data_IF_353379527797
#
_entry.id   IF_353379527797
#
_cell.length_a   1.000
_cell.length_b   1.000
_cell.length_c   1.000
_cell.angle_alpha   90.00
_cell.angle_beta   90.00
_cell.angle_gamma   90.00
#
_symmetry.space_group_name_H-M   'P 1'
#
loop_
_entity.id
_entity.type
_entity.pdbx_description
1 polymer ?
#
# COMPACT_ATOMS: atom_id res chain seq x y z
N UNK A 1 9.41 33.44 -26.78
CA UNK A 1 8.87 32.00 -27.05
C UNK A 1 8.90 30.76 -26.34
N UNK A 2 9.26 31.31 -24.96
CA UNK A 2 9.56 30.42 -23.85
C UNK A 2 8.45 29.56 -23.33
N UNK A 3 7.29 30.78 -22.88
CA UNK A 3 5.89 30.14 -22.38
C UNK A 3 4.96 28.86 -23.27
N UNK A 4 4.86 28.83 -25.04
CA UNK A 4 4.11 27.75 -25.12
C UNK A 4 5.03 26.72 -25.72
N UNK A 5 6.43 26.84 -24.99
CA UNK A 5 7.36 25.39 -25.13
C UNK A 5 6.94 24.57 -23.77
N UNK A 6 6.80 25.57 -22.71
CA UNK A 6 6.53 25.33 -21.63
C UNK A 6 5.26 24.73 -21.26
N UNK A 7 4.06 25.51 -21.56
CA UNK A 7 2.92 24.65 -21.53
C UNK A 7 2.75 23.38 -22.50
N UNK A 8 3.07 23.09 -23.73
CA UNK A 8 3.46 21.54 -24.27
C UNK A 8 4.41 21.00 -23.54
N UNK A 9 5.25 20.72 -22.78
CA UNK A 9 5.82 20.25 -22.15
C UNK A 9 5.11 19.86 -21.15
N UNK A 10 4.04 20.51 -20.33
CA UNK A 10 3.41 19.83 -19.35
C UNK A 10 1.52 19.48 -19.33
N UNK A 11 1.44 19.81 -21.12
CA UNK A 11 -0.20 18.86 -21.15
C UNK A 11 -0.16 17.56 -21.11
N UNK A 12 0.75 16.81 -21.28
CA UNK A 12 0.55 15.25 -21.55
C UNK A 12 1.16 14.87 -19.95
N UNK A 13 1.73 15.29 -18.87
CA UNK A 13 1.86 14.80 -17.62
C UNK A 13 0.33 15.52 -17.01
N UNK A 14 0.20 16.61 -17.48
CA UNK A 14 -1.24 17.14 -16.51
C UNK A 14 -2.50 16.34 -17.24
N UNK A 15 -2.44 15.88 -18.57
CA UNK A 15 -3.62 14.75 -18.40
C UNK A 15 -3.62 13.51 -17.61
N UNK A 16 -2.56 12.96 -17.69
CA UNK A 16 -2.68 11.20 -17.01
C UNK A 16 -2.57 11.55 -15.15
N UNK A 17 -2.38 12.81 -15.27
CA UNK A 17 -2.79 13.63 -13.82
C UNK A 17 -4.25 13.60 -13.44
N UNK A 18 -5.05 14.40 -14.58
CA UNK A 18 -6.28 14.86 -14.72
C UNK A 18 -7.02 13.33 -14.77
N UNK A 19 -6.83 12.28 -15.84
CA UNK A 19 -7.44 10.99 -15.96
C UNK A 19 -7.82 10.19 -14.60
N UNK A 20 -6.62 10.38 -13.82
CA UNK A 20 -6.36 9.34 -12.24
C UNK A 20 -6.99 9.85 -11.46
N UNK A 21 -7.51 11.71 -11.40
CA UNK A 21 -8.42 12.39 -10.36
C UNK A 21 -9.80 12.57 -10.89
N UNK A 22 -10.17 12.19 -12.43
CA UNK A 22 -11.57 12.26 -13.09
C UNK A 22 -12.32 10.98 -13.30
N UNK A 23 -11.19 10.27 -13.47
CA UNK A 23 -11.58 8.90 -14.03
C UNK A 23 -11.67 8.89 -15.73
N UNK A 24 -11.71 10.03 -15.97
CA UNK A 24 -11.95 9.45 -17.86
C UNK A 24 -11.22 10.47 -18.27
N UNK A 25 -10.37 9.98 -19.61
CA UNK A 25 -9.81 10.67 -20.28
C UNK A 25 -10.08 11.69 -20.82
N UNK A 26 -11.51 11.66 -21.59
CA UNK A 26 -12.22 12.71 -22.33
C UNK A 26 -12.21 14.31 -21.55
N UNK A 27 -12.64 14.04 -20.08
CA UNK A 27 -12.96 15.33 -18.83
C UNK A 27 -11.56 16.00 -18.57
N UNK A 28 -10.57 14.52 -18.62
CA UNK A 28 -9.40 15.46 -18.35
C UNK A 28 -8.32 16.12 -19.49
N UNK A 29 -9.12 15.86 -20.78
CA UNK A 29 -8.62 16.44 -21.58
C UNK A 29 -9.26 18.41 -21.51
N UNK A 30 -10.35 18.14 -21.63
CA UNK A 30 -11.23 19.47 -21.05
C UNK A 30 -10.70 20.04 -20.00
N UNK A 31 -10.50 19.49 -19.00
CA UNK A 31 -9.71 20.10 -17.39
C UNK A 31 -8.39 21.00 -17.98
N UNK A 32 -7.71 19.85 -18.95
CA UNK A 32 -6.67 20.23 -19.14
C UNK A 32 -6.58 21.64 -19.92
N UNK A 33 -7.18 21.65 -21.59
CA UNK A 33 -7.51 22.46 -22.05
C UNK A 33 -7.93 23.77 -21.15
N UNK A 34 -9.33 23.45 -20.39
CA UNK A 34 -9.30 25.06 -19.73
C UNK A 34 -7.92 25.43 -18.37
N UNK A 35 -7.20 24.45 -18.19
CA UNK A 35 -6.48 24.82 -17.02
C UNK A 35 -4.93 25.51 -17.88
N UNK A 36 -4.78 25.14 -18.87
CA UNK A 36 -4.04 25.80 -19.98
C UNK A 36 -4.35 27.54 -20.82
N UNK A 37 -5.18 27.42 -20.95
CA UNK A 37 -6.21 28.20 -21.42
C UNK A 37 -5.87 29.44 -19.87
N UNK A 38 -6.33 28.69 -18.59
CA UNK A 38 -6.19 30.28 -17.47
C UNK A 38 -4.45 30.28 -17.54
N UNK A 39 -3.99 29.16 -17.66
CA UNK A 39 -2.43 29.76 -17.36
C UNK A 39 -2.34 30.66 -18.68
N UNK A 40 -2.01 30.51 -19.80
CA UNK A 40 -1.80 31.26 -21.03
C UNK A 40 -2.80 32.58 -20.23
N UNK A 41 -4.06 32.88 -20.03
CA UNK A 41 -4.29 33.82 -19.90
C UNK A 41 -3.77 35.04 -18.02
N UNK A 42 -4.02 34.30 -17.23
CA UNK A 42 -3.47 34.72 -15.86
C UNK A 42 -2.50 33.92 -14.98
N UNK A 43 -1.34 33.04 -16.07
CA UNK A 43 -0.15 32.47 -15.09
C UNK A 43 0.73 33.53 -14.73
N UNK A 44 1.52 33.59 -13.91
CA UNK A 44 2.41 34.05 -13.41
C UNK A 44 3.58 33.88 -14.61
N UNK A 45 4.15 34.66 -15.58
CA UNK A 45 4.85 34.89 -16.95
C UNK A 45 5.87 34.97 -16.43
N UNK A 46 6.34 36.02 -15.48
CA UNK A 46 7.87 36.02 -14.97
C UNK A 46 8.37 35.22 -13.93
N UNK A 47 7.48 34.19 -13.57
CA UNK A 47 8.01 33.48 -12.64
C UNK A 47 9.21 31.87 -13.10
N UNK A 48 9.97 31.62 -12.11
CA UNK A 48 10.52 30.43 -12.92
C UNK A 48 9.13 29.46 -13.16
N UNK A 49 9.65 28.27 -13.72
CA UNK A 49 9.19 27.43 -14.80
C UNK A 49 8.58 26.30 -13.41
N UNK A 50 9.40 26.08 -12.33
CA UNK A 50 8.88 25.85 -11.12
C UNK A 50 7.64 26.31 -10.71
N UNK A 51 7.53 27.61 -10.31
CA UNK A 51 6.12 28.51 -9.86
C UNK A 51 5.32 28.22 -11.13
N UNK A 52 5.48 28.63 -12.21
CA UNK A 52 4.36 28.57 -13.66
C UNK A 52 3.91 27.39 -13.09
N UNK A 53 5.07 26.11 -13.20
CA UNK A 53 4.12 24.64 -13.22
C UNK A 53 3.23 24.36 -11.52
N UNK A 54 3.79 24.71 -10.67
CA UNK A 54 2.63 24.73 -9.39
C UNK A 54 1.42 25.50 -9.46
N UNK A 55 1.44 26.60 -10.01
CA UNK A 55 0.47 27.35 -10.39
C UNK A 55 -0.28 26.58 -11.28
N UNK A 56 0.15 26.36 -12.83
CA UNK A 56 -1.00 25.28 -13.50
C UNK A 56 -1.47 24.22 -12.75
N UNK A 57 -0.48 23.29 -11.86
CA UNK A 57 -0.65 22.39 -10.91
C UNK A 57 -2.20 22.42 -10.25
N UNK A 58 -2.16 23.86 -9.71
CA UNK A 58 -3.23 24.34 -9.04
C UNK A 58 -4.71 24.26 -9.76
N UNK A 59 -4.36 25.07 -10.37
CA UNK A 59 -5.04 25.61 -11.09
C UNK A 59 -6.08 24.05 -11.69
N UNK A 60 -5.41 23.47 -12.47
CA UNK A 60 -5.59 22.41 -13.05
C UNK A 60 -6.32 20.70 -11.97
N UNK A 61 -5.79 21.27 -10.59
CA UNK A 61 -6.91 20.52 -9.60
C UNK A 61 -7.66 20.89 -9.31
N UNK A 62 -7.77 22.31 -9.23
CA UNK A 62 -9.04 23.03 -9.01
C UNK A 62 -9.98 22.70 -9.51
N UNK A 63 -9.96 22.84 -10.79
CA UNK A 63 -11.13 22.49 -11.91
C UNK A 63 -11.21 20.79 -11.87
N UNK A 64 -10.36 19.92 -11.40
CA UNK A 64 -10.98 18.41 -11.53
C UNK A 64 -11.87 18.64 -9.96
N UNK A 65 -11.94 18.90 -9.23
CA UNK A 65 -12.36 19.21 -7.70
C UNK A 65 -13.49 19.82 -8.04
N UNK A 66 -14.23 20.91 -8.84
CA UNK A 66 -14.86 21.57 -8.75
C UNK A 66 -16.06 20.78 -9.97
N UNK A 67 -14.98 19.85 -10.76
CA UNK A 67 -16.04 19.02 -11.98
C UNK A 67 -16.62 17.75 -11.21
N UNK A 68 -15.91 16.86 -10.05
CA UNK A 68 -16.18 15.84 -9.00
C UNK A 68 -17.38 16.44 -8.25
N UNK A 69 -17.35 17.78 -7.71
CA UNK A 69 -17.75 18.58 -7.08
C UNK A 69 -19.32 18.69 -8.09
N UNK A 70 -19.55 19.51 -9.36
CA UNK A 70 -20.24 18.96 -9.98
C UNK A 70 -21.25 17.76 -10.65
N UNK A 71 -20.30 16.61 -11.12
CA UNK A 71 -20.86 15.08 -11.24
C UNK A 71 -21.69 14.47 -9.88
N UNK A 72 -21.06 15.06 -8.53
CA UNK A 72 -22.03 14.44 -7.24
C UNK A 72 -23.04 15.38 -7.50
N UNK A 73 -23.07 16.83 -7.29
CA UNK A 73 -24.59 17.42 -7.28
C UNK A 73 -25.28 16.78 -8.17
N UNK A 74 -25.02 16.63 -9.83
CA UNK A 74 -25.67 15.60 -10.74
C UNK A 74 -26.13 14.22 -10.50
N UNK A 75 -25.23 13.40 -9.94
CA UNK A 75 -25.42 11.81 -9.22
C UNK A 75 -27.01 11.78 -8.23
N UNK A 76 -27.42 13.21 -7.63
CA UNK A 76 -28.64 13.29 -6.76
C UNK A 76 -29.77 13.81 -7.51
N UNK A 77 -29.46 13.88 -8.91
CA UNK A 77 -30.61 14.34 -9.82
C UNK A 77 -31.32 13.57 -10.50
N UNK A 78 -30.40 12.20 -10.88
CA UNK A 78 -30.88 11.21 -11.84
C UNK A 78 -30.02 10.00 -11.68
N UNK A 79 -31.08 9.11 -11.94
CA UNK A 79 -30.34 7.72 -11.92
C UNK A 79 -29.64 7.08 -12.47
N UNK A 80 -28.44 6.40 -12.74
CA UNK A 80 -28.17 5.42 -13.74
C UNK A 80 -26.27 5.99 -14.05
N UNK A 81 -25.84 4.79 -13.70
CA UNK A 81 -25.42 3.47 -13.67
C UNK A 81 -24.10 3.39 -14.93
N UNK A 82 -22.66 3.50 -14.18
CA UNK A 82 -22.12 3.10 -15.14
C UNK A 82 -20.96 2.22 -14.66
N UNK A 83 -20.52 1.02 -15.37
CA UNK A 83 -20.24 -0.34 -14.57
C UNK A 83 -18.82 -0.23 -15.38
N UNK A 84 -17.62 0.05 -14.03
CA UNK A 84 -16.78 0.20 -13.72
C UNK A 84 -16.58 -1.11 -12.43
N UNK A 85 -16.36 -2.23 -13.18
CA UNK A 85 -16.62 -3.49 -12.27
C UNK A 85 -15.76 -2.87 -10.75
N UNK A 86 -16.67 -2.90 -10.01
CA UNK A 86 -16.08 -2.62 -8.92
C UNK A 86 -15.90 -3.64 -7.90
N UNK A 87 -14.41 -3.56 -7.13
CA UNK A 87 -13.89 -4.89 -6.72
C UNK A 87 -14.87 -5.46 -5.14
N UNK A 88 -15.68 -5.24 -5.27
CA UNK A 88 -17.07 -6.16 -4.14
C UNK A 88 -17.95 -6.80 -4.98
N UNK A 89 -17.82 -8.07 -5.50
CA UNK A 89 -18.77 -8.80 -5.95
C UNK A 89 -19.92 -8.79 -5.26
N UNK A 90 -20.09 -8.68 -4.10
CA UNK A 90 -20.99 -8.56 -3.20
C UNK A 90 -22.23 -7.10 -2.81
N UNK A 91 -23.58 -7.19 -3.47
CA UNK A 91 -24.26 -6.12 -3.58
C UNK A 91 -24.40 -5.47 -2.21
N UNK A 92 -24.31 -6.33 -1.16
CA UNK A 92 -24.51 -6.08 0.34
C UNK A 92 -23.01 -5.05 0.70
N UNK A 93 -22.25 -5.57 0.73
CA UNK A 93 -20.76 -4.71 0.77
C UNK A 93 -20.84 -3.37 0.19
N UNK A 94 -21.55 -3.10 -1.61
CA UNK A 94 -21.49 -2.12 -2.20
C UNK A 94 -22.53 -0.89 -1.29
N UNK A 95 -23.29 -1.63 -0.85
CA UNK A 95 -24.26 -0.71 -0.03
C UNK A 95 -24.35 -0.15 0.87
N UNK A 96 -23.24 -0.87 1.92
CA UNK A 96 -22.46 -0.52 3.18
C UNK A 96 -21.38 0.78 2.84
N UNK A 97 -20.67 0.10 1.57
CA UNK A 97 -19.44 1.36 1.49
C UNK A 97 -20.36 2.63 1.41
N UNK A 98 -21.87 2.68 0.24
CA UNK A 98 -22.38 3.77 0.28
C UNK A 98 -22.81 4.74 1.31
N UNK A 99 -23.36 3.68 2.53
CA UNK A 99 -23.93 3.80 3.71
C UNK A 99 -23.02 4.39 4.52
N UNK A 100 -21.88 4.11 4.80
CA UNK A 100 -20.40 4.71 5.54
C UNK A 100 -20.29 6.18 4.99
N UNK A 101 -19.83 6.12 3.44
CA UNK A 101 -19.64 7.15 3.21
C UNK A 101 -20.69 8.77 3.19
N UNK A 102 -22.09 8.38 3.47
CA UNK A 102 -23.14 9.63 4.39
C UNK A 102 -22.80 9.30 5.39
N UNK A 103 -21.95 8.69 6.11
CA UNK A 103 -21.85 9.10 7.52
C UNK A 103 -20.29 10.55 7.70
N UNK A 104 -19.99 10.76 6.71
CA UNK A 104 -19.25 11.52 6.86
C UNK A 104 -19.00 12.74 6.43
N UNK A 105 -18.65 13.86 6.89
CA UNK A 105 -18.34 15.36 6.59
C UNK A 105 -18.31 14.85 4.84
N UNK A 106 -18.63 16.31 4.51
CA UNK A 106 -18.59 16.47 3.54
C UNK A 106 -16.77 16.94 2.47
N UNK A 107 -16.07 17.17 3.79
CA UNK A 107 -14.67 17.58 4.16
C UNK A 107 -13.89 16.18 3.48
N UNK A 108 -14.58 15.27 4.75
CA UNK A 108 -13.77 13.80 4.85
C UNK A 108 -14.19 12.96 3.29
N UNK A 109 -15.45 12.84 3.09
CA UNK A 109 -15.68 11.90 2.19
C UNK A 109 -14.79 12.53 0.73
N UNK A 110 -14.47 13.85 0.78
CA UNK A 110 -13.54 14.48 -0.40
C UNK A 110 -12.12 14.24 -0.59
N UNK A 111 -11.32 14.42 0.86
CA UNK A 111 -9.99 14.06 1.34
C UNK A 111 -9.69 12.52 0.51
N UNK A 112 -10.87 11.02 1.27
CA UNK A 112 -10.93 10.37 0.66
C UNK A 112 -10.83 10.09 -0.66
N UNK A 113 -11.68 10.78 -1.22
CA UNK A 113 -11.84 10.88 -3.20
C UNK A 113 -10.67 11.10 -3.27
N UNK A 114 -9.88 11.91 -2.72
CA UNK A 114 -8.60 12.88 -3.58
C UNK A 114 -7.30 11.71 -3.24
N UNK A 115 -7.68 10.97 -2.20
CA UNK A 115 -6.04 10.20 -1.56
C UNK A 115 -7.02 8.75 -2.27
N UNK A 116 -7.95 8.13 -2.32
CA UNK A 116 -7.71 6.81 -2.61
C UNK A 116 -8.88 6.37 -3.84
N UNK A 117 -9.58 7.04 -4.30
CA UNK A 117 -10.45 7.33 -5.70
C UNK A 117 -9.10 8.23 -6.91
N UNK A 118 -8.73 9.09 -6.80
CA UNK A 118 -7.55 9.74 -7.50
C UNK A 118 -6.62 9.60 -7.51
N UNK A 119 -5.72 8.62 -6.30
CA UNK A 119 -4.36 8.23 -5.78
C UNK A 119 -3.75 9.43 -5.39
N UNK A 120 -3.88 10.55 -5.32
CA UNK A 120 -3.28 11.59 -4.66
C UNK A 120 -2.06 11.65 -3.32
N UNK A 121 -1.02 12.12 -3.25
CA UNK A 121 -0.07 11.69 -2.10
C UNK A 121 -0.66 12.62 -1.34
N UNK A 122 -0.26 12.60 0.17
CA UNK A 122 -0.34 13.90 1.05
C UNK A 122 0.30 15.28 0.91
N UNK A 123 1.37 15.29 0.00
CA UNK A 123 2.01 16.18 -0.71
C UNK A 123 0.99 17.28 -1.60
N UNK A 124 0.57 16.45 -2.41
CA UNK A 124 -0.10 17.14 -3.44
C UNK A 124 -1.48 17.43 -3.10
N UNK A 125 -1.87 16.26 -2.07
CA UNK A 125 -3.13 17.04 -1.10
C UNK A 125 -3.16 18.30 -0.46
N UNK A 126 -1.96 18.26 0.69
CA UNK A 126 -1.59 19.48 0.82
C UNK A 126 -1.05 20.50 -0.08
N UNK A 127 -1.28 20.44 -0.84
CA UNK A 127 -0.80 21.70 -2.22
C UNK A 127 -1.95 22.02 -3.08
N UNK A 128 -2.73 21.11 -3.14
CA UNK A 128 -3.96 21.46 -3.63
C UNK A 128 -4.89 22.11 -2.36
N UNK A 129 -4.98 21.35 -1.01
CA UNK A 129 -5.90 22.20 -0.07
C UNK A 129 -5.45 23.07 0.19
N UNK A 130 -3.92 23.55 0.13
CA UNK A 130 -3.43 24.78 0.48
C UNK A 130 -2.80 24.33 1.98
N UNK A 131 -2.54 23.50 1.87
CA UNK A 131 -2.36 23.17 3.26
C UNK A 131 -0.86 21.99 3.45
N UNK A 132 -0.69 22.50 4.82
CA UNK A 132 0.87 21.09 5.10
C UNK A 132 1.13 19.97 4.18
N UNK A 133 1.89 19.70 4.54
CA UNK A 133 1.79 17.92 4.19
C UNK A 133 1.26 16.66 5.51
N UNK A 134 2.03 17.47 6.16
CA UNK A 134 1.52 16.58 7.82
C UNK A 134 0.33 16.99 7.91
N UNK A 135 -0.56 18.18 7.97
CA UNK A 135 -2.06 18.47 8.05
C UNK A 135 -2.60 17.77 6.78
N UNK A 136 -2.56 17.75 6.43
CA UNK A 136 -2.88 16.96 4.97
C UNK A 136 -2.93 15.07 4.99
N UNK A 137 -1.99 15.02 5.77
CA UNK A 137 -1.56 13.19 6.26
C UNK A 137 -2.67 13.07 7.72
N UNK A 138 -2.65 14.18 8.53
CA UNK A 138 -3.93 14.17 9.51
C UNK A 138 -4.74 14.25 9.18
N UNK A 139 -5.58 14.87 7.99
CA UNK A 139 -7.10 14.71 7.78
C UNK A 139 -7.05 13.27 6.94
N UNK A 140 -6.36 13.10 6.22
CA UNK A 140 -6.69 11.85 5.40
C UNK A 140 -7.05 10.63 6.29
N UNK A 141 -5.68 10.47 7.52
CA UNK A 141 -5.46 9.37 8.49
C UNK A 141 -7.08 9.84 9.09
N UNK A 142 -7.50 10.89 9.92
CA UNK A 142 -8.69 11.08 10.13
C UNK A 142 -10.38 10.65 9.37
N UNK A 143 -9.89 10.96 7.84
CA UNK A 143 -10.94 10.56 7.45
C UNK A 143 -11.27 9.12 6.76
N UNK A 144 -10.37 8.50 6.73
CA UNK A 144 -9.81 6.65 7.00
C UNK A 144 -10.71 6.54 8.12
N UNK A 145 -10.06 6.76 9.20
CA UNK A 145 -10.40 6.79 10.42
C UNK A 145 -12.28 6.58 10.65
N UNK A 146 -12.79 7.69 10.01
CA UNK A 146 -14.23 7.80 10.47
C UNK A 146 -14.88 7.08 9.59
N UNK A 147 -14.19 7.24 7.90
CA UNK A 147 -14.59 5.85 7.06
C UNK A 147 -14.74 4.49 7.63
N UNK A 148 -13.96 3.86 8.09
CA UNK A 148 -13.50 2.39 8.39
C UNK A 148 -14.14 2.35 9.92
N UNK A 149 -14.53 3.19 10.51
CA UNK A 149 -15.63 3.51 11.72
C UNK A 149 -17.11 3.07 11.45
N UNK A 150 -17.29 3.79 9.86
CA UNK A 150 -19.07 3.65 9.64
C UNK A 150 -19.48 2.55 8.94
N UNK A 151 -17.96 1.91 8.10
CA UNK A 151 -17.98 0.81 7.68
C UNK A 151 -17.85 -0.37 8.59
N UNK A 152 -17.10 -0.79 9.98
CA UNK A 152 -17.40 -1.61 10.86
C UNK A 152 -18.76 -1.78 11.39
N UNK A 153 -19.56 -0.69 10.96
CA UNK A 153 -20.96 -0.39 12.00
C UNK A 153 -21.99 -1.31 10.83
N UNK A 154 -21.65 -0.79 9.61
CA UNK A 154 -22.77 -1.47 8.84
C UNK A 154 -22.80 -2.34 7.41
N UNK A 155 -21.32 -2.70 7.81
CA UNK A 155 -21.04 -4.35 7.51
C UNK A 155 -21.42 -5.41 7.93
N UNK A 156 -21.58 -6.72 7.28
CA UNK A 156 -22.69 -7.70 7.67
C UNK A 156 -21.44 -8.44 8.60
N UNK A 157 -20.34 -8.66 8.67
CA UNK A 157 -19.21 -9.49 9.11
C UNK A 157 -18.41 -8.67 10.11
N UNK A 158 -18.22 -9.02 11.39
CA UNK A 158 -17.68 -8.23 12.05
C UNK A 158 -15.55 -7.98 12.25
N UNK A 159 -15.53 -9.45 11.55
CA UNK A 159 -13.51 -9.41 11.42
C UNK A 159 -12.95 -8.64 10.99
N UNK A 160 -11.34 -8.19 11.23
CA UNK A 160 -11.22 -6.69 10.44
C UNK A 160 -10.66 -8.15 9.30
N UNK A 161 -10.84 -6.81 7.97
CA UNK A 161 -10.62 -7.31 6.69
C UNK A 161 -9.09 -6.71 6.53
N UNK A 162 -8.36 -8.04 5.99
CA UNK A 162 -6.81 -8.34 5.55
C UNK A 162 -6.72 -8.45 3.89
N UNK A 163 -6.64 -7.40 3.25
CA UNK A 163 -6.06 -7.51 2.06
C UNK A 163 -5.10 -8.44 1.63
N UNK A 164 -5.11 -9.69 1.08
CA UNK A 164 -3.86 -10.54 0.51
C UNK A 164 -3.54 -10.35 -0.84
N UNK A 165 -2.14 -9.81 -1.28
CA UNK A 165 -1.48 -9.53 -2.31
C UNK A 165 -0.95 -10.72 -2.79
N UNK A 166 -1.37 -11.39 -3.91
CA UNK A 166 -1.83 -12.78 -4.14
C UNK A 166 0.56 -13.19 -4.44
N UNK A 167 0.02 -14.74 -4.62
CA UNK A 167 1.27 -15.33 -5.21
C UNK A 167 1.27 -15.26 -6.96
N UNK A 168 0.29 -14.95 -7.34
CA UNK A 168 -0.09 -14.87 -9.29
C UNK A 168 -0.82 -16.08 -9.04
N UNK A 169 -1.22 -16.17 -10.39
CA UNK A 169 -1.65 -17.31 -11.15
C UNK A 169 -1.69 -18.59 -11.36
N UNK A 170 -0.20 -18.51 -11.48
CA UNK A 170 0.39 -19.83 -11.82
C UNK A 170 1.79 -20.79 -10.43
N UNK A 171 1.24 -19.89 -9.40
CA UNK A 171 2.60 -20.14 -8.02
C UNK A 171 1.63 -21.09 -7.05
N UNK A 172 0.57 -21.80 -7.04
CA UNK A 172 -0.38 -22.50 -6.05
C UNK A 172 -1.54 -22.01 -5.56
N UNK A 173 -1.61 -22.64 -4.06
CA UNK A 173 -2.83 -21.51 -3.48
C UNK A 173 -2.89 -21.13 -2.81
N UNK A 174 -2.77 -20.01 -2.55
CA UNK A 174 -3.19 -18.81 -1.23
C UNK A 174 -4.11 -19.77 -0.28
N UNK A 175 -4.81 -20.86 -0.28
CA UNK A 175 -5.62 -21.06 0.65
C UNK A 175 -4.60 -21.35 2.14
N UNK A 176 -2.88 -21.48 1.95
CA UNK A 176 -2.50 -21.84 3.36
C UNK A 176 -2.45 -20.71 4.32
N UNK A 177 -2.74 -19.59 3.40
CA UNK A 177 -2.45 -17.60 4.01
C UNK A 177 -4.29 -17.54 4.42
N UNK A 178 -4.83 -17.35 3.29
CA UNK A 178 -6.36 -17.61 3.65
C UNK A 178 -6.35 -18.04 4.83
N UNK A 179 -6.68 -19.62 5.25
CA UNK A 179 -6.78 -20.39 6.29
C UNK A 179 -5.83 -19.77 7.97
N UNK A 180 -4.85 -19.71 7.69
CA UNK A 180 -4.04 -18.82 8.63
C UNK A 180 -4.39 -17.64 9.09
N UNK A 181 -4.36 -16.98 8.25
CA UNK A 181 -5.41 -15.75 8.54
C UNK A 181 -6.69 -15.76 9.08
N UNK A 182 -7.55 -16.56 8.63
CA UNK A 182 -8.74 -16.82 8.90
C UNK A 182 -9.13 -17.34 10.16
N UNK A 183 -8.36 -18.69 11.05
CA UNK A 183 -8.13 -18.95 11.86
C UNK A 183 -7.36 -18.04 12.92
N UNK A 184 -7.34 -17.00 12.39
CA UNK A 184 -7.48 -15.72 13.90
C UNK A 184 -8.25 -15.03 14.11
N UNK A 185 -9.29 -14.95 12.84
CA UNK A 185 -10.45 -14.42 13.18
C UNK A 185 -10.24 -13.29 12.29
N UNK A 186 -9.54 -13.11 10.80
CA UNK A 186 -9.38 -12.32 9.90
C UNK A 186 -10.64 -12.63 8.57
N UNK A 187 -11.14 -11.72 7.99
CA UNK A 187 -11.44 -12.28 6.54
C UNK A 187 -10.45 -11.32 5.98
N UNK A 188 -10.78 -12.66 4.65
CA UNK A 188 -9.34 -12.26 3.68
C UNK A 188 -9.84 -11.57 2.59
N UNK A 189 -9.36 -10.50 1.97
CA UNK A 189 -9.65 -10.41 0.57
C UNK A 189 -8.62 -9.99 -0.30
N UNK A 190 -8.78 -10.98 -2.03
CA UNK A 190 -7.08 -11.23 -2.61
C UNK A 190 -7.31 -9.79 -3.02
N UNK A 191 -6.06 -9.34 -2.92
CA UNK A 191 -5.89 -7.79 -3.68
C UNK A 191 -5.43 -8.11 -5.35
N UNK A 192 -6.40 -7.39 -6.43
CA UNK A 192 -6.09 -7.42 -7.69
C UNK A 192 -5.58 -6.48 -7.91
N UNK A 193 -4.14 -6.31 -8.86
CA UNK A 193 -3.48 -5.56 -9.00
C UNK A 193 -3.36 -4.01 -9.22
N UNK A 194 -5.00 -3.91 -9.89
CA UNK A 194 -5.24 -2.47 -10.36
C UNK A 194 -5.99 -1.21 -9.20
N UNK A 195 -6.42 -1.92 -8.52
CA UNK A 195 -7.36 -0.93 -7.42
C UNK A 195 -7.11 -1.14 -6.39
N UNK A 196 -5.74 -0.75 -6.15
CA UNK A 196 -5.08 -0.68 -4.47
C UNK A 196 -5.29 0.22 -3.89
N UNK A 197 -5.58 1.41 -3.99
CA UNK A 197 -5.80 2.66 -3.53
C UNK A 197 -6.96 2.60 -2.89
N UNK A 198 -8.24 1.90 -3.72
CA UNK A 198 -9.70 2.08 -3.15
C UNK A 198 -9.97 0.88 -2.04
N UNK A 199 -9.18 -0.24 -2.21
CA UNK A 199 -9.33 -1.33 -1.59
C UNK A 199 -8.79 -1.00 -0.08
N UNK A 200 -7.73 -0.12 0.04
CA UNK A 200 -6.50 -0.06 1.20
C UNK A 200 -7.32 1.18 2.14
N UNK A 201 -8.75 1.40 1.53
CA UNK A 201 -9.57 2.26 1.91
C UNK A 201 -10.44 2.01 3.27
N UNK A 202 -11.01 0.49 2.55
CA UNK A 202 -11.63 -0.45 3.60
C UNK A 202 -11.12 -1.34 4.27
N UNK A 203 -9.63 -1.92 4.09
CA UNK A 203 -8.18 -2.18 4.81
C UNK A 203 -8.58 -2.18 6.00
N UNK A 204 -8.08 -3.18 7.03
CA UNK A 204 -7.29 -3.53 8.09
C UNK A 204 -6.32 -3.48 8.41
N UNK A 205 -5.74 -4.77 7.37
CA UNK A 205 -4.01 -4.30 7.25
C UNK A 205 -4.01 -5.16 5.42
N UNK A 206 -2.33 -5.35 5.53
CA UNK A 206 -2.06 -5.44 3.99
C UNK A 206 -0.41 -6.83 3.98
N UNK A 207 -0.87 -7.98 3.88
CA UNK A 207 -0.07 -9.30 3.91
C UNK A 207 0.68 -9.22 1.94
N UNK A 208 1.23 -8.99 1.87
CA UNK A 208 2.08 -9.22 0.54
C UNK A 208 2.29 -10.94 1.09
N UNK A 209 2.54 -11.81 0.33
CA UNK A 209 2.44 -13.36 0.23
C UNK A 209 4.22 -13.45 -0.31
N UNK A 210 4.80 -14.96 0.33
CA UNK A 210 5.57 -15.00 -0.33
C UNK A 210 5.27 -15.08 -1.76
N UNK A 211 6.64 -16.61 -2.30
CA UNK A 211 6.30 -16.40 -3.65
C UNK A 211 7.49 -17.39 -4.31
N UNK A 212 7.34 -18.47 -5.39
CA UNK A 212 8.48 -19.23 -5.80
C UNK A 212 9.55 -18.35 -6.81
N UNK A 213 9.30 -17.47 -7.51
CA UNK A 213 9.70 -16.54 -8.37
C UNK A 213 10.39 -15.44 -7.57
N UNK A 214 11.63 -15.27 -7.88
CA UNK A 214 12.43 -14.52 -7.14
C UNK A 214 11.77 -12.40 -7.63
N UNK A 215 12.52 -11.67 -7.02
CA UNK A 215 12.46 -10.33 -6.89
C UNK A 215 13.47 -10.01 -8.35
N UNK A 216 13.00 -9.22 -8.99
CA UNK A 216 13.93 -8.83 -10.08
C UNK A 216 15.65 -7.80 -9.78
N UNK A 217 16.22 -7.93 -10.13
CA UNK A 217 17.47 -7.48 -9.10
C UNK A 217 17.00 -5.61 -9.90
N UNK A 218 16.67 -4.76 -11.44
CA UNK A 218 16.83 -3.72 -11.54
C UNK A 218 16.04 -2.94 -10.41
N UNK A 219 14.85 -3.42 -9.27
CA UNK A 219 14.27 -3.05 -8.13
C UNK A 219 15.40 -2.35 -7.41
N UNK A 220 16.63 -2.81 -7.43
CA UNK A 220 18.12 -2.66 -5.64
C UNK A 220 18.83 -2.21 -6.69
N UNK A 221 18.73 -1.87 -7.94
CA UNK A 221 20.03 -1.33 -8.93
C UNK A 221 21.49 -2.33 -9.24
N UNK A 222 20.23 -3.41 -9.46
CA UNK A 222 21.81 -4.29 -9.46
C UNK A 222 21.46 -5.27 -11.03
N UNK A 223 22.10 -6.06 -11.74
CA UNK A 223 22.48 -6.82 -12.66
C UNK A 223 22.18 -8.11 -11.92
N UNK A 224 21.02 -9.09 -13.31
CA UNK A 224 21.25 -10.69 -12.46
C UNK A 224 22.70 -11.43 -12.35
N UNK A 225 22.97 -12.03 -11.01
CA UNK A 225 24.77 -12.78 -11.24
C UNK A 225 24.34 -13.94 -10.70
N UNK A 226 23.04 -14.41 -10.53
CA UNK A 226 22.97 -16.13 -10.57
C UNK A 226 21.90 -16.37 -11.14
N UNK A 227 21.47 -17.69 -11.76
CA UNK A 227 20.41 -18.59 -11.67
C UNK A 227 18.81 -17.86 -10.75
N UNK A 228 18.22 -16.75 -11.35
CA UNK A 228 17.34 -16.45 -10.82
C UNK A 228 15.79 -17.54 -10.95
N UNK A 229 15.12 -17.75 -10.23
CA UNK A 229 14.07 -18.24 -10.79
C UNK A 229 12.92 -17.19 -11.15
N UNK A 230 12.52 -17.46 -12.38
CA UNK A 230 11.92 -16.23 -13.61
C UNK A 230 11.34 -14.88 -12.88
N UNK A 231 11.72 -14.08 -12.24
CA UNK A 231 11.04 -12.95 -11.99
C UNK A 231 10.50 -12.61 -12.67
N UNK A 232 9.18 -11.75 -12.44
CA UNK A 232 8.16 -11.07 -13.11
C UNK A 232 8.22 -9.29 -12.03
N UNK A 233 8.94 -8.59 -13.01
CA UNK A 233 9.22 -7.01 -13.12
C UNK A 233 7.35 -6.45 -12.59
N UNK A 234 6.77 -6.86 -13.62
CA UNK A 234 4.98 -6.21 -13.31
C UNK A 234 4.62 -6.44 -12.08
N UNK A 235 4.90 -7.73 -11.92
CA UNK A 235 4.42 -7.83 -10.51
C UNK A 235 5.00 -7.80 -9.37
N UNK A 236 6.63 -7.56 -9.65
CA UNK A 236 7.22 -6.84 -8.47
C UNK A 236 6.51 -5.22 -8.42
N UNK A 237 6.61 -4.90 -9.60
CA UNK A 237 6.48 -3.19 -9.39
C UNK A 237 4.81 -3.63 -8.84
N UNK A 238 3.95 -3.78 -9.42
CA UNK A 238 2.40 -4.32 -8.75
C UNK A 238 2.60 -4.26 -6.88
N UNK A 239 3.44 -4.71 -6.74
CA UNK A 239 3.44 -5.10 -5.00
C UNK A 239 3.75 -4.09 -4.25
N UNK A 240 5.20 -3.97 -5.07
CA UNK A 240 5.92 -2.51 -4.26
C UNK A 240 4.82 -0.73 -4.50
N UNK A 241 3.86 -0.90 -5.51
CA UNK A 241 2.78 -0.02 -5.04
C UNK A 241 1.84 -0.10 -4.10
N UNK A 242 1.59 -1.65 -3.85
CA UNK A 242 0.46 -1.69 -3.22
C UNK A 242 0.90 -1.21 -1.53
N UNK A 243 2.26 -2.43 -1.26
CA UNK A 243 3.16 -1.96 -0.03
C UNK A 243 3.18 -0.39 0.12
N UNK A 244 3.79 0.49 -1.11
CA UNK A 244 4.10 2.12 -0.79
C UNK A 244 2.49 2.72 -0.44
N UNK A 245 1.23 2.55 -1.17
CA UNK A 245 0.76 2.69 -0.65
C UNK A 245 -0.08 2.19 0.70
N UNK A 246 0.12 1.08 0.89
CA UNK A 246 -0.54 1.14 2.48
C UNK A 246 0.04 1.44 3.37
N UNK A 247 1.63 1.72 3.49
CA UNK A 247 2.73 2.63 4.26
C UNK A 247 1.80 3.86 3.96
N UNK A 248 1.77 4.56 3.26
CA UNK A 248 1.45 5.85 3.04
C UNK A 248 -0.12 6.02 4.13
N UNK A 249 -0.87 5.45 3.64
CA UNK A 249 -2.40 5.04 4.35
C UNK A 249 -2.25 4.65 5.65
N UNK A 250 -1.31 4.70 6.57
CA UNK A 250 -1.29 4.08 7.92
C UNK A 250 -1.54 2.47 8.27
N UNK A 251 -1.66 2.20 6.93
CA UNK A 251 -2.39 0.54 7.09
C UNK A 251 -1.14 -0.25 7.81
N UNK A 252 -1.23 -1.37 8.79
CA UNK A 252 -0.15 -2.39 9.17
C UNK A 252 -0.27 -2.97 7.39
N UNK A 253 1.52 -3.84 7.84
CA UNK A 253 1.70 -4.49 6.79
C UNK A 253 2.80 -5.57 7.63
N UNK A 254 2.43 -6.69 6.88
CA UNK A 254 3.00 -7.80 6.83
C UNK A 254 3.49 -8.02 5.58
N UNK A 255 4.70 -8.48 5.52
CA UNK A 255 6.08 -8.66 4.33
C UNK A 255 6.25 -10.98 4.76
N UNK A 256 6.01 -11.22 4.01
CA UNK A 256 6.20 -13.15 3.91
C UNK A 256 7.25 -13.42 3.14
N UNK A 257 8.31 -14.05 3.19
CA UNK A 257 9.63 -14.52 2.17
C UNK A 257 9.74 -13.11 1.08
N UNK A 258 9.48 -13.21 -0.10
CA UNK A 258 9.39 -12.10 -1.11
C UNK A 258 8.75 -10.85 -0.59
N UNK A 259 7.51 -10.84 -0.07
CA UNK A 259 7.86 -9.96 1.01
C UNK A 259 8.05 -9.40 1.75
N UNK A 260 8.98 -9.66 2.29
CA UNK A 260 9.76 -9.43 3.11
C UNK A 260 10.78 -8.58 2.50
N UNK A 261 11.94 -8.92 1.85
CA UNK A 261 12.47 -8.90 0.79
C UNK A 261 11.91 -7.29 0.16
N UNK A 262 10.77 -7.25 -0.55
CA UNK A 262 10.72 -5.71 -0.89
C UNK A 262 10.26 -4.81 -0.20
N UNK A 263 9.75 -5.24 1.38
CA UNK A 263 9.33 -3.89 2.33
C UNK A 263 11.27 -3.71 2.10
N UNK A 264 12.22 -4.24 2.38
CA UNK A 264 13.54 -3.78 2.53
C UNK A 264 14.18 -2.96 1.56
N UNK A 265 13.61 -3.36 -0.07
CA UNK A 265 14.14 -2.83 -1.27
C UNK A 265 12.85 -1.59 -1.59
N UNK A 266 11.86 -1.03 -0.72
CA UNK A 266 10.92 -0.13 -0.60
C UNK A 266 11.66 0.84 -0.37
N UNK A 267 12.77 0.60 0.82
CA UNK A 267 13.24 2.12 1.61
C UNK A 267 14.83 1.95 1.12
N UNK A 268 15.38 1.28 -0.05
CA UNK A 268 16.53 1.16 -0.05
C UNK A 268 17.73 0.45 -0.08
N UNK A 269 17.11 -0.56 0.48
CA UNK A 269 18.22 -2.46 0.68
C UNK A 269 18.30 -2.78 -0.22
N UNK A 270 18.72 -3.59 -0.25
CA UNK A 270 19.33 -4.73 -1.35
C UNK A 270 19.62 -6.35 -0.77
N UNK A 271 19.54 -6.85 -2.01
CA UNK A 271 19.48 -8.40 -1.60
C UNK A 271 20.63 -9.55 -1.90
N UNK A 272 20.99 -10.47 -1.37
CA UNK A 272 22.17 -11.38 -2.08
C UNK A 272 20.80 -12.07 -2.94
N UNK A 273 21.24 -12.52 -4.08
CA UNK A 273 20.54 -13.37 -5.39
C UNK A 273 20.72 -14.73 -4.88
N UNK A 274 21.51 -15.12 -4.47
CA UNK A 274 21.44 -16.44 -3.61
C UNK A 274 22.83 -16.52 -2.69
N UNK A 275 22.35 -17.15 -1.38
CA UNK A 275 23.12 -17.16 -0.38
C UNK A 275 24.05 -17.95 -0.57
N UNK A 276 24.15 -19.01 -0.74
CA UNK A 276 25.03 -20.09 -1.53
C UNK A 276 26.33 -19.70 -2.62
N UNK A 277 25.43 -19.37 -3.64
CA UNK A 277 26.51 -18.84 -4.98
C UNK A 277 27.39 -17.30 -4.35
N UNK A 278 26.55 -16.45 -3.61
CA UNK A 278 27.10 -15.60 -3.17
C UNK A 278 28.01 -15.72 -1.80
N UNK A 279 28.20 -17.02 -1.19
CA UNK A 279 28.92 -17.38 -0.90
C UNK A 279 28.80 -16.56 1.11
N UNK A 280 27.08 -16.70 1.18
CA UNK A 280 27.32 -16.09 2.27
C UNK A 280 27.05 -16.86 3.66
N UNK A 281 26.54 -18.26 3.46
CA UNK A 281 26.21 -19.45 4.22
C UNK A 281 26.42 -20.66 3.60
N UNK A 282 26.88 -21.81 4.26
CA UNK A 282 26.65 -22.78 3.93
C UNK A 282 26.05 -23.77 3.89
N UNK A 283 25.19 -22.92 4.93
CA UNK A 283 23.32 -23.94 5.32
C UNK A 283 22.88 -23.66 4.07
N UNK A 284 21.72 -25.00 3.57
CA UNK A 284 20.85 -24.53 3.57
C UNK A 284 19.38 -23.48 3.74
N UNK A 285 18.87 -23.06 2.96
CA UNK A 285 17.84 -22.40 3.60
C UNK A 285 16.38 -22.63 2.68
N UNK A 286 16.74 -23.75 1.52
CA UNK A 286 15.56 -23.92 0.51
C UNK A 286 14.73 -24.80 1.14
N UNK A 287 15.12 -25.65 2.36
CA UNK A 287 13.87 -26.41 2.75
C UNK A 287 13.71 -26.84 4.09
N UNK A 288 13.08 -27.05 4.93
CA UNK A 288 13.01 -27.24 6.81
C UNK A 288 12.66 -26.65 7.51
N UNK A 289 13.25 -26.68 8.86
CA UNK A 289 13.20 -25.58 10.01
C UNK A 289 14.82 -24.96 10.46
N UNK A 290 14.87 -23.50 11.06
CA UNK A 290 15.75 -23.25 11.90
C UNK A 290 15.17 -22.35 13.19
N UNK A 291 16.31 -22.26 13.65
CA UNK A 291 15.87 -21.44 14.53
C UNK A 291 16.67 -20.35 14.29
N UNK A 292 15.30 -19.03 15.46
CA UNK A 292 16.00 -17.94 15.05
C UNK A 292 16.48 -17.04 16.57
N UNK A 293 17.05 -16.11 16.41
CA UNK A 293 17.52 -15.32 17.51
C UNK A 293 16.81 -13.74 17.03
N UNK A 294 15.63 -13.38 18.24
CA UNK A 294 15.11 -12.90 17.97
C UNK A 294 15.73 -11.46 19.19
N UNK A 295 15.59 -10.21 18.19
CA UNK A 295 16.31 -8.92 18.93
C UNK A 295 15.53 -8.28 20.15
N UNK A 296 16.22 -8.69 21.31
CA UNK A 296 15.47 -7.81 22.38
C UNK A 296 14.82 -6.58 22.69
N UNK A 297 13.90 -6.62 23.36
CA UNK A 297 12.83 -5.53 22.79
C UNK A 297 12.16 -5.14 21.59
N UNK A 298 12.41 -6.00 21.08
CA UNK A 298 11.56 -5.89 19.70
C UNK A 298 10.07 -6.19 19.50
N UNK A 299 9.57 -6.33 18.02
CA UNK A 299 8.69 -6.86 18.32
C UNK A 299 7.84 -7.90 18.44
N UNK A 300 8.93 -8.80 17.06
CA UNK A 300 8.92 -10.07 17.33
C UNK A 300 9.19 -11.06 18.57
N UNK A 301 10.62 -10.45 19.69
CA UNK A 301 11.00 -10.61 20.91
C UNK A 301 9.72 -10.66 21.49
N UNK A 302 8.70 -9.81 21.38
CA UNK A 302 7.21 -10.21 22.44
C UNK A 302 6.61 -11.08 22.09
N UNK A 303 6.27 -11.45 20.44
CA UNK A 303 5.36 -12.13 20.00
C UNK A 303 6.05 -13.52 19.98
N UNK A 304 7.25 -13.93 19.90
CA UNK A 304 7.38 -15.22 19.34
C UNK A 304 8.53 -15.72 20.39
N UNK A 305 9.20 -15.10 21.17
CA UNK A 305 10.02 -15.43 22.47
C UNK A 305 11.44 -15.17 22.11
N UNK A 306 12.29 -15.45 22.15
CA UNK A 306 13.67 -15.22 22.31
C UNK A 306 14.54 -16.20 21.28
N UNK A 307 14.00 -17.69 21.12
CA UNK A 307 14.42 -18.72 20.22
C UNK A 307 13.13 -19.47 19.91
N UNK A 308 11.87 -18.71 18.69
CA UNK A 308 11.56 -19.82 17.94
C UNK A 308 12.10 -20.81 16.93
N UNK A 309 11.40 -21.58 16.61
CA UNK A 309 11.45 -22.35 15.35
C UNK A 309 10.86 -22.07 14.31
N UNK A 310 11.36 -21.62 13.06
CA UNK A 310 10.47 -21.24 12.30
C UNK A 310 10.85 -22.53 11.10
N UNK A 311 10.21 -22.14 9.86
CA UNK A 311 10.18 -22.67 8.48
C UNK A 311 10.89 -22.12 8.11
N UNK A 312 11.91 -22.73 6.56
CA UNK A 312 12.77 -22.14 6.18
C UNK A 312 12.38 -22.69 4.24
N UNK A 313 12.24 -21.63 3.82
CA UNK A 313 12.36 -22.12 1.95
C UNK A 313 12.74 -20.89 1.31
N UNK A 314 13.93 -20.53 1.09
CA UNK A 314 14.21 -19.13 0.42
C UNK A 314 15.67 -19.40 0.12
N UNK A 315 16.18 -18.70 -0.78
CA UNK A 315 17.83 -18.70 -1.31
C UNK A 315 17.86 -17.56 -1.39
N UNK A 316 17.38 -16.60 -1.15
CA UNK A 316 17.29 -14.64 -1.36
C UNK A 316 17.45 -14.71 0.09
N UNK A 317 17.90 -13.28 0.18
CA UNK A 317 17.98 -12.65 1.55
C UNK A 317 18.20 -11.31 1.61
N UNK A 318 18.27 -10.32 2.49
CA UNK A 318 18.63 -9.50 2.81
C UNK A 318 19.84 -9.01 2.95
N UNK A 319 20.95 -8.48 1.87
CA UNK A 319 22.16 -8.44 2.08
C UNK A 319 22.48 -6.89 2.12
N UNK A 320 21.90 -5.57 2.25
CA UNK A 320 21.62 -4.02 3.13
C UNK A 320 20.52 -4.20 3.35
N UNK A 321 20.54 -3.49 4.49
CA UNK A 321 18.69 -2.59 5.00
C UNK A 321 19.12 -1.44 4.76
N UNK A 322 17.98 -1.45 4.48
CA UNK A 322 16.85 0.21 3.63
C UNK A 322 17.00 1.34 4.78
N UNK A 323 17.18 2.21 4.09
CA UNK A 323 16.53 3.25 5.53
C UNK A 323 15.32 3.14 6.56
N UNK A 324 15.96 3.26 7.88
CA UNK A 324 14.83 3.35 9.22
C UNK A 324 14.31 1.86 9.15
N UNK A 325 14.47 0.45 8.44
CA UNK A 325 14.56 -0.93 8.55
C UNK A 325 15.31 -1.30 9.84
N UNK A 326 15.33 -2.16 10.59
CA UNK A 326 15.86 -2.62 11.45
C UNK A 326 15.34 -4.07 11.35
N UNK A 327 16.58 -5.12 12.25
CA UNK A 327 16.33 -6.58 12.10
C UNK A 327 15.84 -6.66 13.46
N UNK A 328 14.94 -7.30 13.17
CA UNK A 328 14.26 -8.25 14.39
C UNK A 328 14.44 -9.22 14.85
N UNK A 329 14.93 -10.48 13.83
CA UNK A 329 15.43 -11.55 14.07
C UNK A 329 16.55 -12.30 13.14
N UNK A 330 17.68 -12.76 13.57
CA UNK A 330 18.45 -13.63 12.73
C UNK A 330 18.83 -14.93 12.66
N UNK A 331 19.06 -15.65 11.82
CA UNK A 331 19.38 -17.03 12.34
C UNK A 331 20.80 -17.42 12.63
N UNK A 332 21.02 -18.39 12.71
CA UNK A 332 22.38 -18.17 13.91
C UNK A 332 23.76 -17.88 12.77
N UNK A 333 23.18 -18.37 11.47
CA UNK A 333 24.93 -17.99 10.46
C UNK A 333 24.65 -16.66 9.95
N UNK A 334 23.31 -15.57 10.37
CA UNK A 334 23.59 -14.30 10.72
C UNK A 334 22.45 -13.69 9.35
N UNK A 335 22.09 -14.83 8.82
CA UNK A 335 20.81 -13.85 7.66
C UNK A 335 19.87 -13.22 8.12
N UNK A 336 19.39 -12.24 7.84
CA UNK A 336 18.04 -11.65 8.59
C UNK A 336 17.22 -12.14 7.64
N UNK A 337 15.66 -12.71 9.18
CA UNK A 337 15.01 -13.54 8.90
C UNK A 337 13.54 -12.88 9.05
N UNK A 338 13.71 -11.42 10.08
CA UNK A 338 13.02 -10.87 10.36
C UNK A 338 13.07 -9.48 10.19
N UNK A 339 12.63 -8.25 9.86
CA UNK A 339 12.72 -6.84 10.10
C UNK A 339 11.49 -6.06 10.02
N UNK A 340 11.69 -4.44 10.49
CA UNK A 340 10.80 -3.71 10.79
C UNK A 340 10.93 -2.05 10.52
N UNK A 341 10.05 -1.81 10.25
CA UNK A 341 10.18 -0.55 9.48
C UNK A 341 10.00 0.23 10.92
N UNK A 342 10.81 1.13 11.25
CA UNK A 342 10.72 1.98 13.02
C UNK A 342 9.33 2.94 12.74
N UNK A 343 8.39 3.06 13.55
CA UNK A 343 7.80 4.47 13.95
C UNK A 343 6.28 4.03 13.05
N UNK A 344 6.05 2.70 13.35
CA UNK A 344 4.39 2.14 12.33
C UNK A 344 4.01 1.68 14.02
N UNK A 345 2.68 1.19 13.80
CA UNK A 345 2.28 0.37 14.49
C UNK A 345 2.31 -0.65 14.21
N UNK A 346 2.17 -1.31 12.93
CA UNK A 346 2.86 -2.87 12.24
C UNK A 346 3.28 -2.58 10.72
N UNK A 347 4.87 -2.52 10.60
CA UNK A 347 5.35 -2.80 8.84
C UNK A 347 6.49 -4.03 9.35
N UNK A 348 6.13 -5.07 9.37
CA UNK A 348 6.72 -6.45 9.60
C UNK A 348 7.05 -7.17 8.38
N UNK A 349 8.41 -7.80 8.42
CA UNK A 349 8.57 -8.45 7.03
C UNK A 349 9.45 -9.72 8.00
N UNK A 350 8.77 -10.91 7.67
CA UNK A 350 9.54 -11.79 8.08
C UNK A 350 10.02 -12.64 6.76
N UNK A 351 11.26 -13.40 6.28
CA UNK A 351 11.53 -14.36 5.54
C UNK A 351 11.36 -15.59 5.56
N UNK A 352 11.03 -16.33 6.68
CA UNK A 352 10.12 -17.63 7.01
C UNK A 352 8.66 -17.32 6.69
N UNK A 353 7.89 -18.29 6.31
CA UNK A 353 6.76 -18.81 5.91
C UNK A 353 5.67 -19.22 7.32
N UNK A 354 5.33 -17.99 7.92
CA UNK A 354 3.83 -18.17 9.00
C UNK A 354 3.05 -18.70 8.61
N UNK A 355 2.36 -19.23 7.94
CA UNK A 355 1.01 -19.67 7.12
C UNK A 355 1.61 -21.39 7.19
N UNK A 356 3.01 -21.72 6.99
CA UNK A 356 3.37 -23.31 6.91
C UNK A 356 3.29 -23.70 8.26
N UNK A 357 2.79 -24.80 8.03
CA UNK A 357 2.40 -25.94 9.48
C UNK A 357 3.71 -26.37 10.03
N UNK A 358 4.95 -26.32 9.47
CA UNK A 358 6.23 -26.08 10.48
C UNK A 358 6.54 -25.12 10.89
N UNK A 359 5.97 -24.19 11.08
CA UNK A 359 5.90 -22.89 11.47
C UNK A 359 5.05 -22.69 13.14
N UNK A 360 4.10 -23.96 12.92
CA UNK A 360 3.62 -23.66 14.94
C UNK A 360 2.84 -22.97 15.03
N UNK A 361 3.72 -23.01 16.50
CA UNK A 361 3.05 -21.57 17.56
C UNK A 361 3.62 -20.52 16.97
N UNK A 362 4.30 -19.85 16.18
CA UNK A 362 5.53 -18.93 15.96
C UNK A 362 4.55 -18.36 14.85
N UNK A 363 3.67 -19.04 14.03
CA UNK A 363 2.64 -18.97 12.88
C UNK A 363 1.54 -18.05 13.16
N UNK A 364 1.16 -19.40 14.38
CA UNK A 364 -0.01 -18.49 15.33
C UNK A 364 -0.26 -17.25 15.95
N UNK A 365 0.89 -16.99 16.57
CA UNK A 365 1.20 -16.20 17.07
C UNK A 365 1.58 -14.72 16.41
N UNK A 366 1.82 -14.99 14.92
CA UNK A 366 2.06 -13.80 13.96
C UNK A 366 0.69 -12.97 13.29
N UNK A 367 -0.10 -13.98 13.41
CA UNK A 367 -1.28 -13.93 12.92
C UNK A 367 -2.31 -13.64 14.03
N UNK A 368 -2.42 -13.80 14.79
CA UNK A 368 -3.08 -13.00 16.01
C UNK A 368 -2.25 -11.65 16.37
N UNK A 369 -0.99 -11.70 16.15
CA UNK A 369 -0.44 -10.14 16.39
C UNK A 369 -1.21 -9.65 15.19
N UNK A 370 -1.25 -9.73 14.09
CA UNK A 370 -1.39 -8.96 12.92
C UNK A 370 -2.93 -8.68 13.26
N UNK A 371 -3.75 -9.40 13.37
CA UNK A 371 -5.17 -9.30 13.70
C UNK A 371 -5.67 -8.22 14.82
N UNK A 372 -4.84 -8.28 15.64
CA UNK A 372 -4.57 -7.51 16.95
C UNK A 372 -4.14 -5.92 16.84
N UNK A 373 -3.14 -5.57 15.29
CA UNK A 373 -2.71 -4.35 14.96
C UNK A 373 -3.62 -3.68 14.15
N UNK A 374 -4.16 -4.69 13.16
CA UNK A 374 -5.76 -4.50 12.16
C UNK A 374 -6.48 -3.78 13.13
N UNK A 375 -7.05 -4.79 14.25
CA UNK A 375 -8.13 -4.19 15.30
C UNK A 375 -7.69 -2.97 16.10
N UNK A 376 -6.57 -2.53 16.35
CA UNK A 376 -6.11 -1.27 17.18
C UNK A 376 -5.40 -0.34 16.09
N UNK A 377 -5.35 -0.68 15.02
CA UNK A 377 -5.25 0.82 13.95
C UNK A 377 -7.01 0.83 13.46
N UNK A 378 -7.58 0.34 13.49
CA UNK A 378 -9.22 0.99 14.06
C UNK A 378 -9.87 1.55 14.68
N UNK A 379 -8.91 1.48 16.24
CA UNK A 379 -9.63 2.24 17.63
C UNK A 379 -8.83 3.28 17.42
N UNK A 380 -7.43 3.13 17.41
CA UNK A 380 -7.01 4.57 17.17
C UNK A 380 -7.33 6.13 16.44
N UNK A 381 -7.78 4.98 15.46
CA UNK A 381 -8.90 5.91 14.43
C UNK A 381 -10.29 6.43 14.89
N UNK A 382 -10.42 5.60 16.00
CA UNK A 382 -11.92 6.30 16.92
C UNK A 382 -11.77 7.18 17.79
N UNK A 383 -10.51 7.13 18.66
CA UNK A 383 -10.18 7.82 19.43
C UNK A 383 -9.91 9.94 18.94
N UNK A 384 -8.88 9.61 18.03
CA UNK A 384 -8.89 10.75 17.54
C UNK A 384 -10.11 11.80 16.97
N UNK A 385 -11.26 11.44 17.15
CA UNK A 385 -12.68 11.72 16.87
C UNK A 385 -13.32 12.34 18.48
N UNK A 386 -12.71 11.62 19.46
CA UNK A 386 -13.07 12.84 21.08
C UNK A 386 -11.98 13.55 21.66
N UNK A 387 -10.88 13.91 20.72
CA UNK A 387 -9.64 15.16 21.05
C UNK A 387 -10.04 16.27 19.90
#
# INVERSE_FOLDING_TARGET
MGTISFLERQAEPLTRRLERMVGSRETAEDLRQEALLRAWQHGPRDASDERQAAWLWRTASNLAVDELRRRERWAWSELETDQQQAATDDPAERLAVRHSLEQLSAHERFVLRLRFEAGLSHAEIGSLLAISEEAARKRVTRARAAFSGAWRRTRPDRGPLILLAERGEHEGSDEPYVGWLESAGARVRRLRSELVERDLATADALVLAGSVIDLHPALYRERPRAALNRPDLRRDLADLRALRAALRAGVPVLGVCRGHQLLNIAFGGTLHQDLAVDGITPRSHRAGSHRLDTSPGSFTRRVLGKRPTVSSEHHQAIARLGRGIVPLASSPDGVVEGAELRGRALAVGLQWHPESPESGVAGRRMADALVEAAARSAEADRRGEAA
#
